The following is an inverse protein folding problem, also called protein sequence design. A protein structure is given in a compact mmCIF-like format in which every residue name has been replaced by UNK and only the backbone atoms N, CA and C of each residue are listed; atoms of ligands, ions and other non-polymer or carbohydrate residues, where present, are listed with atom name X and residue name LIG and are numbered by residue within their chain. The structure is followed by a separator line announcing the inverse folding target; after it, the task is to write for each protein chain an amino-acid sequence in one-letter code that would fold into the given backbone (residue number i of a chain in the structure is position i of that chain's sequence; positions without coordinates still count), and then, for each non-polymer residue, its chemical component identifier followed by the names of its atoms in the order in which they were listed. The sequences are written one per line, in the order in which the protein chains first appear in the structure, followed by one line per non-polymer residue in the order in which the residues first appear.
data_IF_698222890596
#
_entry.id   IF_698222890596
#
_cell.length_a   1.000
_cell.length_b   1.000
_cell.length_c   1.000
_cell.angle_alpha   90.00
_cell.angle_beta   90.00
_cell.angle_gamma   90.00
#
_symmetry.space_group_name_H-M   'P 1'
#
loop_
_entity.id
_entity.type
_entity.pdbx_description
1 polymer ?
#
# COMPACT_ATOMS: atom_id res chain seq x y z
N UNK A 1 0.06 29.99 10.49
CA UNK A 1 -0.10 29.11 9.24
C UNK A 1 -1.08 28.09 10.05
N UNK A 2 -2.20 27.98 9.79
CA UNK A 2 -3.17 26.96 10.30
C UNK A 2 -2.56 25.06 10.43
N UNK A 3 -3.22 24.74 11.14
CA UNK A 3 -2.87 23.39 11.03
C UNK A 3 -3.97 22.97 9.90
N UNK A 4 -3.13 21.61 9.05
CA UNK A 4 -3.74 20.84 8.17
C UNK A 4 -4.76 19.82 8.57
N UNK A 5 -5.82 20.33 9.46
CA UNK A 5 -6.76 18.97 9.35
C UNK A 5 -7.44 18.76 8.41
N UNK A 6 -7.48 18.72 7.15
CA UNK A 6 -7.90 17.84 6.38
C UNK A 6 -6.96 16.72 5.73
N UNK A 7 -5.38 16.97 5.74
CA UNK A 7 -4.27 15.72 6.28
C UNK A 7 -4.77 14.77 7.49
N UNK A 8 -5.43 15.15 8.13
CA UNK A 8 -5.22 14.67 9.86
C UNK A 8 -6.30 13.43 9.26
N UNK A 9 -7.72 14.36 9.13
CA UNK A 9 -8.67 13.29 8.63
C UNK A 9 -7.99 11.79 7.74
N UNK A 10 -7.44 11.77 6.37
CA UNK A 10 -7.01 10.75 5.97
C UNK A 10 -6.45 9.95 6.80
N UNK A 11 -7.18 8.55 6.87
CA UNK A 11 -6.86 7.34 7.34
C UNK A 11 -7.13 7.35 8.77
N UNK A 12 -7.78 8.52 8.93
CA UNK A 12 -8.45 8.82 10.50
C UNK A 12 -9.43 7.21 11.09
N UNK A 13 -9.94 6.66 9.72
CA UNK A 13 -10.92 5.94 9.88
C UNK A 13 -12.29 5.86 10.85
N UNK A 14 -12.61 7.45 10.45
CA UNK A 14 -14.11 7.83 11.35
C UNK A 14 -13.55 7.78 12.87
N UNK A 15 -12.84 7.98 13.51
CA UNK A 15 -12.00 8.26 14.91
C UNK A 15 -12.09 10.01 15.16
N UNK A 16 -11.82 10.50 14.06
CA UNK A 16 -12.11 12.09 14.40
C UNK A 16 -12.91 12.84 13.88
N UNK A 17 -13.84 12.12 13.46
CA UNK A 17 -14.91 12.69 12.70
C UNK A 17 -15.63 12.27 11.23
N UNK A 18 -16.73 12.98 11.28
CA UNK A 18 -17.38 12.18 9.84
C UNK A 18 -17.02 13.51 8.71
N UNK A 19 -17.00 12.74 7.28
CA UNK A 19 -16.46 13.71 6.26
C UNK A 19 -17.66 13.57 5.54
N UNK A 20 -18.33 14.71 5.36
CA UNK A 20 -19.27 15.32 4.92
C UNK A 20 -18.96 15.75 3.62
N UNK A 21 -18.48 16.64 3.06
CA UNK A 21 -17.61 16.87 2.05
C UNK A 21 -16.47 16.90 1.60
N UNK A 22 -16.16 16.52 0.18
CA UNK A 22 -14.73 15.82 -0.08
C UNK A 22 -14.74 16.71 -1.29
N UNK A 23 -13.23 17.36 -1.63
CA UNK A 23 -12.93 17.60 -2.84
C UNK A 23 -11.52 17.12 -3.04
N UNK A 24 -11.80 16.42 -4.55
CA UNK A 24 -10.72 15.63 -5.02
C UNK A 24 -10.30 16.43 -6.60
N UNK A 25 -8.65 16.51 -6.35
CA UNK A 25 -8.11 16.71 -7.02
C UNK A 25 -8.24 14.86 -8.18
N UNK A 26 -8.44 15.88 -9.86
CA UNK A 26 -8.73 14.77 -10.55
C UNK A 26 -7.55 14.78 -11.57
N UNK A 27 -6.97 13.76 -12.45
CA UNK A 27 -6.22 14.04 -13.21
C UNK A 27 -6.90 13.75 -14.89
N UNK A 28 -6.68 14.19 -16.41
CA UNK A 28 -7.18 13.96 -17.03
C UNK A 28 -6.62 12.48 -17.57
N UNK A 29 -7.84 11.48 -18.06
CA UNK A 29 -7.79 10.66 -18.73
C UNK A 29 -6.45 10.81 -19.33
N UNK A 30 -6.11 9.49 -19.74
CA UNK A 30 -4.60 9.72 -20.41
C UNK A 30 -4.90 8.72 -22.24
N UNK A 31 -4.49 9.72 -23.00
CA UNK A 31 -4.59 9.57 -24.52
C UNK A 31 -4.30 7.87 -24.64
N UNK A 32 -3.38 7.29 -24.40
CA UNK A 32 -2.69 5.79 -24.65
C UNK A 32 -2.25 5.32 -23.18
N UNK A 33 -2.49 4.13 -23.02
CA UNK A 33 -2.17 2.78 -22.28
C UNK A 33 -1.40 2.10 -23.09
N UNK A 34 -0.01 1.64 -22.25
CA UNK A 34 0.39 0.44 -22.62
C UNK A 34 1.12 -0.41 -21.71
N UNK A 35 0.93 -1.72 -21.64
CA UNK A 35 1.06 -2.57 -20.88
C UNK A 35 2.26 -3.74 -20.74
N UNK A 36 3.54 -3.74 -20.38
CA UNK A 36 4.45 -4.36 -21.25
C UNK A 36 4.76 -5.23 -20.13
N UNK A 37 5.42 -6.44 -19.91
CA UNK A 37 5.70 -7.95 -19.38
C UNK A 37 6.76 -8.18 -19.37
N UNK A 38 7.84 -8.68 -18.33
CA UNK A 38 9.28 -8.97 -18.66
C UNK A 38 9.06 -10.50 -18.00
N UNK A 39 10.27 -10.75 -18.23
CA UNK A 39 10.37 -12.14 -17.02
C UNK A 39 11.94 -11.19 -16.15
N UNK A 40 11.31 -11.24 -14.60
CA UNK A 40 12.50 -10.74 -14.01
C UNK A 40 12.17 -11.29 -12.27
N UNK A 41 13.09 -11.98 -11.47
CA UNK A 41 12.73 -12.36 -10.47
C UNK A 41 12.74 -11.06 -9.52
N UNK A 42 12.49 -10.99 -8.04
CA UNK A 42 12.24 -10.05 -7.12
C UNK A 42 13.14 -9.05 -7.06
N UNK A 43 14.45 -9.32 -6.69
CA UNK A 43 15.65 -8.69 -6.74
C UNK A 43 15.81 -7.71 -8.40
N UNK A 44 15.36 -8.48 -9.45
CA UNK A 44 15.52 -7.28 -10.50
C UNK A 44 14.23 -6.55 -11.25
N UNK A 45 13.66 -6.88 -10.56
CA UNK A 45 12.14 -6.03 -10.57
C UNK A 45 11.94 -5.06 -9.65
N UNK A 46 12.63 -5.07 -8.64
CA UNK A 46 12.91 -3.46 -7.50
C UNK A 46 13.65 -2.95 -8.30
N UNK A 47 15.06 -3.01 -8.69
CA UNK A 47 15.93 -2.75 -9.42
C UNK A 47 15.73 -1.85 -10.38
N UNK A 48 15.01 -2.19 -11.49
CA UNK A 48 14.49 -2.13 -12.91
C UNK A 48 13.32 -1.02 -12.36
N UNK A 49 12.26 -1.02 -11.87
CA UNK A 49 11.39 -0.42 -11.01
C UNK A 49 12.03 1.10 -10.61
N UNK A 50 13.15 1.31 -9.78
CA UNK A 50 14.39 2.22 -9.37
C UNK A 50 15.09 2.83 -10.16
N UNK A 51 15.10 1.79 -10.86
CA UNK A 51 15.49 3.07 -12.26
C UNK A 51 14.70 3.52 -13.32
N UNK A 52 13.91 2.89 -13.27
CA UNK A 52 12.95 3.84 -14.41
C UNK A 52 11.99 5.22 -13.16
N UNK A 53 12.15 4.79 -12.16
CA UNK A 53 12.04 5.97 -11.34
C UNK A 53 12.56 7.41 -11.43
N UNK A 54 13.88 7.01 -11.88
CA UNK A 54 14.76 8.24 -12.06
C UNK A 54 14.61 8.46 -13.57
N UNK A 55 13.97 8.22 -14.54
CA UNK A 55 13.53 8.86 -15.63
C UNK A 55 12.16 9.25 -16.18
N UNK A 56 12.08 10.25 -16.97
CA UNK A 56 10.81 10.86 -17.25
C UNK A 56 9.67 9.68 -17.93
N UNK A 57 9.43 8.73 -17.83
CA UNK A 57 8.68 7.75 -17.76
C UNK A 57 7.39 7.64 -17.50
N UNK A 58 6.26 8.03 -18.13
CA UNK A 58 4.85 8.03 -17.37
C UNK A 58 4.52 6.49 -17.02
N UNK A 59 5.67 5.76 -16.23
CA UNK A 59 4.71 4.64 -15.44
C UNK A 59 3.37 4.97 -14.57
N UNK A 60 2.28 4.30 -15.06
CA UNK A 60 1.68 4.79 -13.99
C UNK A 60 1.00 3.16 -13.45
N UNK A 61 1.18 2.39 -13.55
CA UNK A 61 1.25 1.26 -12.15
C UNK A 61 2.68 0.33 -12.78
N UNK A 62 2.56 -0.62 -11.97
CA UNK A 62 3.49 -2.05 -11.68
C UNK A 62 2.81 -2.87 -10.84
N UNK A 63 3.17 -4.08 -11.46
CA UNK A 63 2.95 -5.33 -10.59
C UNK A 63 4.04 -6.56 -10.85
N UNK A 64 4.87 -6.91 -9.39
CA UNK A 64 5.41 -8.04 -9.59
C UNK A 64 5.00 -9.31 -9.12
N UNK A 65 5.30 -10.61 -9.40
CA UNK A 65 4.62 -12.02 -8.78
C UNK A 65 5.64 -12.54 -9.41
N UNK A 66 6.29 -13.63 -8.03
CA UNK A 66 7.06 -14.58 -9.01
C UNK A 66 8.64 -14.65 -9.66
N UNK A 67 8.39 -14.41 -11.20
CA UNK A 67 9.09 -14.08 -12.38
C UNK A 67 8.47 -12.40 -13.41
N UNK A 68 7.43 -12.90 -12.73
CA UNK A 68 6.64 -11.83 -13.59
C UNK A 68 6.05 -10.34 -13.10
N UNK A 69 6.98 -9.27 -13.90
CA UNK A 69 7.17 -8.18 -14.05
C UNK A 69 5.95 -7.38 -15.11
N UNK A 70 5.34 -6.74 -14.41
CA UNK A 70 4.08 -5.98 -14.92
C UNK A 70 4.56 -4.11 -15.18
N UNK A 71 4.82 -3.82 -15.92
CA UNK A 71 4.10 -2.34 -16.33
C UNK A 71 3.34 -1.51 -16.88
N UNK A 72 2.62 -0.67 -16.42
CA UNK A 72 1.80 0.43 -17.14
C UNK A 72 2.57 1.46 -17.46
N UNK A 73 2.44 2.02 -18.56
CA UNK A 73 2.67 3.05 -19.44
C UNK A 73 1.39 4.02 -19.81
N UNK A 74 1.24 5.17 -19.01
CA UNK A 74 -0.05 6.21 -19.62
C UNK A 74 0.16 7.54 -19.97
N UNK A 75 -0.25 7.97 -20.60
CA UNK A 75 -0.05 9.46 -21.14
C UNK A 75 -0.18 10.10 -22.48
N UNK A 76 0.42 10.58 -23.60
CA UNK A 76 -0.08 11.12 -24.92
C UNK A 76 0.22 9.75 -25.50
N UNK A 77 0.23 9.96 -26.67
CA UNK A 77 0.06 8.37 -27.58
C UNK A 77 1.64 8.35 -27.96
N UNK A 78 2.02 9.69 -28.28
CA UNK A 78 4.04 9.49 -28.80
C UNK A 78 4.81 9.16 -27.51
N UNK A 79 4.29 9.64 -26.72
CA UNK A 79 5.06 9.38 -25.28
C UNK A 79 5.24 7.97 -24.85
N UNK A 80 4.03 7.25 -24.81
CA UNK A 80 3.71 6.07 -24.20
C UNK A 80 4.40 5.00 -25.55
N UNK A 81 4.25 5.39 -26.68
CA UNK A 81 5.00 4.77 -27.58
C UNK A 81 6.64 4.29 -27.52
N UNK A 82 6.92 5.56 -27.41
CA UNK A 82 8.63 5.73 -27.65
C UNK A 82 9.01 5.55 -26.22
N UNK A 83 8.35 5.39 -24.97
CA UNK A 83 8.84 4.84 -23.40
C UNK A 83 8.45 2.83 -23.53
N UNK A 84 7.77 2.52 -24.02
CA UNK A 84 7.29 1.17 -24.55
C UNK A 84 8.24 0.64 -24.96
N UNK A 85 8.97 1.61 -26.21
CA UNK A 85 10.40 0.98 -27.20
C UNK A 85 11.15 0.81 -26.35
N UNK A 86 11.58 1.82 -25.77
CA UNK A 86 12.84 1.89 -24.86
C UNK A 86 13.08 0.82 -23.42
N UNK A 87 11.97 0.67 -22.89
CA UNK A 87 11.59 -0.15 -21.86
C UNK A 87 11.29 -1.85 -22.55
N UNK A 88 11.33 -1.90 -23.87
CA UNK A 88 11.37 -3.36 -24.18
C UNK A 88 9.87 -4.18 -23.55
N UNK A 89 10.45 -5.47 -23.64
CA UNK A 89 9.21 -6.55 -22.83
C UNK A 89 8.23 -7.00 -23.77
N UNK A 90 7.21 -7.78 -23.38
CA UNK A 90 6.07 -8.47 -24.37
C UNK A 90 5.01 -7.50 -23.95
N UNK A 91 4.32 -7.28 -25.12
CA UNK A 91 3.04 -6.36 -24.55
C UNK A 91 1.75 -7.13 -23.94
N UNK A 92 0.62 -6.96 -23.27
CA UNK A 92 -0.16 -8.17 -22.46
C UNK A 92 -1.41 -7.71 -23.29
N UNK A 93 -2.13 -8.42 -23.52
CA UNK A 93 -3.21 -8.72 -24.20
C UNK A 93 -4.43 -8.75 -22.89
N UNK A 94 -5.58 -8.15 -23.39
CA UNK A 94 -6.28 -7.77 -22.37
C UNK A 94 -6.12 -7.20 -20.64
N UNK A 95 -4.91 -6.24 -21.29
CA UNK A 95 -4.37 -5.37 -19.79
C UNK A 95 -5.18 -4.81 -18.65
N UNK A 96 -6.86 -4.15 -19.08
CA UNK A 96 -7.54 -3.41 -18.78
C UNK A 96 -8.28 -4.19 -17.67
N UNK A 97 -8.29 -5.88 -17.78
CA UNK A 97 -8.93 -6.65 -17.15
C UNK A 97 -7.78 -7.23 -16.01
N UNK A 98 -7.09 -7.59 -16.64
CA UNK A 98 -5.87 -7.73 -15.50
C UNK A 98 -5.81 -6.55 -14.79
N UNK A 99 -5.48 -5.62 -15.05
CA UNK A 99 -5.29 -4.34 -13.88
C UNK A 99 -6.69 -4.09 -13.19
N UNK A 100 -7.51 -4.33 -13.43
CA UNK A 100 -8.74 -4.13 -13.02
C UNK A 100 -8.60 -5.33 -11.85
N UNK A 101 -8.19 -6.82 -11.92
CA UNK A 101 -8.27 -7.76 -10.98
C UNK A 101 -7.08 -7.44 -9.77
N UNK A 102 -6.08 -6.78 -10.38
CA UNK A 102 -5.40 -6.67 -9.46
C UNK A 102 -5.87 -5.37 -8.63
N UNK A 103 -6.40 -4.65 -8.86
CA UNK A 103 -6.99 -2.99 -8.31
C UNK A 103 -7.69 -3.48 -7.21
N UNK A 104 -8.72 -4.33 -7.65
CA UNK A 104 -10.05 -5.18 -7.04
C UNK A 104 -9.47 -5.91 -5.78
N UNK A 105 -8.43 -6.60 -5.86
CA UNK A 105 -8.04 -7.91 -5.44
C UNK A 105 -8.79 -9.18 -5.31
N UNK A 106 -8.78 -9.05 -6.68
CA UNK A 106 -9.52 -10.54 -7.36
C UNK A 106 -8.61 -11.33 -8.04
N UNK A 107 -7.30 -10.81 -8.42
CA UNK A 107 -6.34 -11.64 -8.97
C UNK A 107 -6.04 -13.20 -8.19
N UNK A 108 -5.51 -13.72 -8.52
CA UNK A 108 -5.45 -15.34 -7.89
C UNK A 108 -4.67 -15.06 -6.30
N UNK A 109 -3.21 -14.02 -6.88
CA UNK A 109 -2.71 -13.65 -5.60
C UNK A 109 -3.63 -13.49 -4.34
N UNK A 110 -4.57 -12.72 -4.57
CA UNK A 110 -5.96 -12.22 -3.38
C UNK A 110 -6.09 -13.24 -3.00
N UNK A 111 -7.12 -14.79 -3.65
CA UNK A 111 -7.69 -15.23 -3.31
C UNK A 111 -7.35 -16.37 -2.12
N UNK A 112 -8.52 -17.22 -1.47
CA UNK A 112 -8.01 -18.26 -0.12
C UNK A 112 -7.79 -17.37 0.99
N UNK A 113 -7.85 -18.32 1.98
CA UNK A 113 -8.12 -17.81 3.74
C UNK A 113 -6.78 -17.24 4.26
N UNK A 114 -5.66 -17.09 3.97
CA UNK A 114 -4.39 -17.29 4.28
C UNK A 114 -4.49 -15.70 4.74
N UNK A 115 -3.73 -15.19 5.73
CA UNK A 115 -3.59 -13.94 6.49
C UNK A 115 -2.80 -13.05 5.05
N UNK A 116 -3.51 -12.18 4.87
CA UNK A 116 -3.39 -10.98 3.76
C UNK A 116 -2.61 -9.73 4.64
N UNK A 117 -1.25 -9.41 4.33
CA UNK A 117 -0.67 -8.34 5.08
C UNK A 117 -0.44 -7.50 3.91
N UNK A 118 0.13 -6.19 4.07
CA UNK A 118 -0.08 -4.88 3.22
C UNK A 118 1.12 -4.13 3.93
N UNK A 119 2.33 -4.19 3.63
CA UNK A 119 3.39 -3.92 4.15
C UNK A 119 3.56 -2.51 3.50
N UNK A 120 3.34 -1.13 3.77
CA UNK A 120 4.59 -0.05 2.93
C UNK A 120 5.96 0.14 3.42
N UNK A 121 7.01 -0.09 2.56
CA UNK A 121 8.15 -0.23 3.07
C UNK A 121 9.21 1.03 1.53
N UNK A 122 9.99 1.38 1.71
CA UNK A 122 10.82 1.72 1.19
C UNK A 122 11.05 1.38 -0.46
N UNK A 123 10.92 1.97 -1.53
CA UNK A 123 10.77 1.65 -3.06
C UNK A 123 11.93 0.52 -2.71
N UNK A 124 13.53 0.53 -2.51
CA UNK A 124 14.35 0.11 -2.67
C UNK A 124 14.45 -0.92 -1.66
N UNK A 125 13.34 -1.10 -0.78
CA UNK A 125 13.86 -2.51 0.20
C UNK A 125 13.89 -3.83 -0.76
N UNK A 126 14.78 -4.29 -0.48
CA UNK A 126 15.46 -5.54 -0.70
C UNK A 126 14.27 -6.86 -0.65
N UNK A 127 14.32 -8.20 -1.12
CA UNK A 127 13.25 -8.94 -0.74
C UNK A 127 12.76 -8.88 0.34
N UNK A 128 11.98 -9.39 1.44
CA UNK A 128 11.12 -9.63 2.46
C UNK A 128 11.27 -10.56 2.80
N UNK A 129 12.20 -11.13 3.76
CA UNK A 129 12.16 -12.26 4.45
C UNK A 129 11.33 -12.90 5.20
N UNK A 130 10.16 -12.93 4.30
CA UNK A 130 8.79 -13.74 4.79
C UNK A 130 8.41 -15.22 3.92
N UNK A 131 7.96 -15.99 4.54
CA UNK A 131 7.44 -17.19 4.00
C UNK A 131 6.43 -16.70 3.02
N UNK A 132 5.67 -17.49 2.29
CA UNK A 132 4.61 -17.35 1.68
C UNK A 132 4.69 -16.70 0.07
N UNK A 133 3.32 -16.59 -0.10
CA UNK A 133 3.62 -15.90 -1.66
C UNK A 133 3.56 -14.01 -1.40
N UNK A 134 4.41 -13.61 -2.07
CA UNK A 134 4.56 -11.84 -2.44
C UNK A 134 4.29 -11.30 -3.95
N UNK A 135 3.62 -10.42 -3.64
CA UNK A 135 3.51 -9.63 -4.68
C UNK A 135 3.41 -7.63 -4.56
N UNK A 136 4.07 -7.33 -5.44
CA UNK A 136 5.29 -5.70 -5.28
C UNK A 136 4.35 -4.99 -6.22
N UNK A 137 4.15 -3.67 -5.66
CA UNK A 137 2.94 -2.80 -6.40
C UNK A 137 4.19 -1.65 -6.10
N UNK A 138 3.64 -0.33 -6.71
CA UNK A 138 3.68 1.44 -6.10
C UNK A 138 5.60 1.14 -6.61
N UNK A 139 6.28 0.78 -7.27
CA UNK A 139 7.50 0.56 -8.03
C UNK A 139 8.26 0.75 -6.75
N UNK A 140 7.87 -0.79 -5.87
CA UNK A 140 8.13 -1.50 -5.20
C UNK A 140 8.17 -0.66 -3.70
N UNK A 141 7.03 0.47 -3.66
CA UNK A 141 6.92 0.34 -1.76
C UNK A 141 6.06 0.23 -1.55
N UNK A 142 5.18 -0.85 -2.11
CA UNK A 142 3.89 -1.84 -1.71
C UNK A 142 4.30 -3.21 -1.86
N UNK A 143 4.38 -3.91 -0.64
CA UNK A 143 4.41 -5.43 -0.68
C UNK A 143 3.35 -5.84 0.25
N UNK A 144 2.49 -6.60 -0.87
CA UNK A 144 1.37 -8.07 -0.21
C UNK A 144 2.44 -8.70 -0.15
N UNK A 145 1.87 -9.79 1.04
CA UNK A 145 2.04 -10.87 1.55
C UNK A 145 1.16 -11.55 1.97
N UNK A 146 1.10 -12.92 1.05
CA UNK A 146 0.38 -14.02 1.87
C UNK A 146 1.23 -15.41 2.29
N UNK A 147 0.62 -14.97 4.03
CA UNK A 147 1.94 -15.57 5.31
C UNK A 147 1.43 -16.18 6.38
N UNK A 148 0.96 -17.05 7.06
CA UNK A 148 0.53 -17.90 8.44
C UNK A 148 1.64 -17.09 9.08
N UNK A 149 3.23 -16.61 9.17
CA UNK A 149 4.04 -15.81 9.92
C UNK A 149 3.12 -15.15 10.87
N UNK A 150 4.43 -15.43 12.15
CA UNK A 150 4.16 -14.78 13.30
C UNK A 150 3.82 -13.47 13.09
N UNK A 151 2.68 -12.32 13.17
CA UNK A 151 2.59 -11.04 13.23
C UNK A 151 3.72 -9.85 13.52
N UNK A 152 4.07 -10.63 14.24
CA UNK A 152 5.32 -9.64 14.91
C UNK A 152 6.75 -9.66 14.32
N UNK A 153 7.15 -11.34 13.83
CA UNK A 153 7.97 -11.27 12.23
C UNK A 153 8.02 -10.12 11.56
N UNK A 154 6.18 -10.57 10.82
CA UNK A 154 5.95 -9.40 9.77
C UNK A 154 6.42 -8.34 9.92
N UNK A 155 6.02 -7.46 11.20
CA UNK A 155 6.18 -5.99 11.41
C UNK A 155 7.65 -5.87 11.57
N UNK A 156 8.17 -6.64 12.10
CA UNK A 156 9.80 -6.50 12.36
C UNK A 156 10.36 -6.49 11.24
N UNK A 157 10.33 -7.22 10.14
CA UNK A 157 10.35 -7.51 9.18
C UNK A 157 10.06 -5.62 7.98
N UNK A 158 8.81 -5.24 8.26
CA UNK A 158 8.74 -4.27 7.78
C UNK A 158 9.18 -3.42 8.46
N UNK A 159 9.41 -2.70 9.61
CA UNK A 159 10.28 -2.33 10.33
C UNK A 159 12.03 -1.97 10.12
N UNK A 160 12.18 -3.19 9.42
CA UNK A 160 13.51 -3.20 9.25
C UNK A 160 13.75 -2.68 7.51
N UNK A 161 12.75 -2.84 6.60
CA UNK A 161 12.52 -2.00 5.38
C UNK A 161 12.28 -1.21 5.64
N UNK A 162 12.62 -0.35 6.86
CA UNK A 162 12.04 1.49 6.34
C UNK A 162 10.33 1.51 6.72
N UNK A 163 9.73 0.96 7.23
CA UNK A 163 8.30 0.74 6.53
C UNK A 163 7.40 0.21 7.87
N UNK A 164 6.13 0.22 7.81
CA UNK A 164 5.10 -0.69 8.61
C UNK A 164 4.01 -1.51 7.92
N UNK A 165 3.10 -2.28 8.49
CA UNK A 165 2.54 -3.57 7.99
C UNK A 165 1.01 -3.46 8.40
N UNK A 166 0.30 -3.53 7.83
CA UNK A 166 -1.35 -3.83 8.74
C UNK A 166 -1.41 -5.30 8.02
N UNK A 167 -2.28 -5.55 8.98
CA UNK A 167 -3.44 -6.93 8.67
C UNK A 167 -4.45 -6.61 7.97
N UNK A 168 -4.30 -6.48 6.42
CA UNK A 168 -5.84 -6.39 5.65
C UNK A 168 -6.72 -7.04 5.59
N UNK A 169 -6.55 -8.56 5.59
CA UNK A 169 -7.74 -9.58 5.71
C UNK A 169 -7.06 -10.43 6.63
N UNK A 170 -7.94 -11.22 7.29
CA UNK A 170 -7.85 -12.68 7.85
C UNK A 170 -9.01 -13.37 8.03
N UNK A 171 -8.99 -14.86 8.84
CA UNK A 171 -10.29 -15.35 8.73
C UNK A 171 -10.27 -15.00 10.63
N UNK A 172 -9.35 -14.72 11.66
CA UNK A 172 -9.33 -14.98 12.52
C UNK A 172 -8.77 -13.27 13.21
N UNK A 173 -9.40 -13.23 14.40
CA UNK A 173 -9.26 -11.70 15.39
C UNK A 173 -7.70 -11.40 16.51
N UNK A 174 -7.63 -12.80 16.16
CA UNK A 174 -6.26 -12.54 17.68
C UNK A 174 -4.96 -11.84 17.21
N UNK A 175 -4.86 -10.96 16.33
CA UNK A 175 -3.75 -10.54 15.14
C UNK A 175 -4.21 -9.21 15.32
N UNK A 176 -3.64 -8.52 16.03
CA UNK A 176 -4.07 -6.76 15.68
C UNK A 176 -3.65 -6.33 14.37
N UNK A 177 -4.83 -5.91 13.81
CA UNK A 177 -4.60 -5.34 12.26
C UNK A 177 -3.30 -3.89 11.94
N UNK A 178 -3.40 -2.94 13.15
CA UNK A 178 -2.46 -1.97 12.46
C UNK A 178 -1.23 -2.52 12.99
N UNK A 179 0.24 -1.37 12.40
CA UNK A 179 1.45 -1.63 13.39
C UNK A 179 1.78 -0.84 14.47
N UNK A 180 2.11 -1.54 15.32
CA UNK A 180 2.26 -1.01 17.25
C UNK A 180 2.73 0.55 17.12
N UNK A 181 2.29 1.55 17.63
CA UNK A 181 2.69 2.54 17.87
C UNK A 181 3.50 2.86 18.88
N UNK A 182 4.93 3.45 18.77
CA UNK A 182 5.47 3.93 19.99
C UNK A 182 4.68 4.59 21.20
N UNK A 183 5.31 4.62 21.99
CA UNK A 183 4.30 4.99 23.22
C UNK A 183 4.11 6.40 22.92
N UNK A 184 5.11 7.72 22.62
CA UNK A 184 5.03 8.89 22.51
C UNK A 184 3.71 9.56 21.06
N UNK A 185 3.81 8.23 20.34
CA UNK A 185 2.50 8.77 19.24
C UNK A 185 1.31 7.96 19.60
N UNK A 186 1.19 7.03 20.83
CA UNK A 186 -0.02 6.66 21.75
C UNK A 186 -0.71 8.39 22.56
N UNK A 187 0.46 8.73 23.01
CA UNK A 187 -0.08 9.61 23.96
C UNK A 187 -0.60 10.86 22.90
N UNK A 188 0.10 11.47 22.00
CA UNK A 188 -0.57 12.18 20.77
C UNK A 188 -1.45 11.75 19.90
N UNK A 189 -2.01 10.44 19.71
CA UNK A 189 -3.16 10.10 19.32
C UNK A 189 -4.28 9.92 20.36
N UNK A 190 -4.30 9.75 21.66
CA UNK A 190 -5.30 10.62 22.48
C UNK A 190 -5.46 11.50 22.89
N UNK A 191 -4.61 12.39 22.98
CA UNK A 191 -5.06 13.89 22.71
C UNK A 191 -5.84 14.50 21.76
N UNK A 192 -5.13 14.07 20.39
CA UNK A 192 -5.68 14.20 19.35
C UNK A 192 -7.68 13.41 19.39
N UNK A 193 -7.88 12.19 19.35
CA UNK A 193 -8.89 12.01 19.80
C UNK A 193 -9.35 12.71 20.79
N UNK A 194 -9.33 12.90 21.59
CA UNK A 194 -10.29 13.64 23.51
C UNK A 194 -10.68 14.67 22.57
N UNK A 195 -9.79 15.73 21.59
CA UNK A 195 -10.19 17.06 21.50
C UNK A 195 -10.91 16.89 19.85
N UNK A 196 -10.94 15.62 18.92
CA UNK A 196 -12.23 15.66 18.15
C UNK A 196 -12.93 14.91 18.59
N UNK A 197 -13.33 14.26 19.41
CA UNK A 197 -14.67 13.05 19.86
C UNK A 197 -14.28 13.06 21.52
N UNK A 198 -14.95 14.40 22.04
CA UNK A 198 -14.43 15.00 23.71
C UNK A 198 -15.85 13.64 24.45
N UNK A 199 -16.67 13.64 23.77
CA UNK A 199 -18.13 12.47 24.08
C UNK A 199 -17.48 11.26 24.14
N UNK A 200 -16.08 10.69 22.73
CA UNK A 200 -15.47 9.23 22.87
C UNK A 200 -16.70 7.93 21.97
N UNK A 201 -17.38 9.40 20.99
CA UNK A 201 -18.70 8.07 20.66
C UNK A 201 -18.09 7.75 18.97
N UNK A 202 -16.85 8.16 18.68
CA UNK A 202 -16.45 8.20 17.30
C UNK A 202 -16.08 6.80 16.80
N UNK A 203 -16.54 5.54 15.99
CA UNK A 203 -15.68 4.66 15.71
C UNK A 203 -14.65 3.73 17.30
N UNK A 204 -15.00 3.77 17.90
CA UNK A 204 -14.36 3.23 19.09
C UNK A 204 -13.87 1.84 18.82
N UNK A 205 -12.44 1.80 19.22
CA UNK A 205 -11.76 0.26 19.03
C UNK A 205 -11.43 0.52 17.63
N UNK A 206 -11.58 1.31 16.50
CA UNK A 206 -11.26 1.05 15.50
C UNK A 206 -10.00 0.65 14.48
N UNK A 207 -9.22 1.75 15.02
CA UNK A 207 -7.63 1.88 14.77
C UNK A 207 -6.98 1.05 16.20
N UNK A 208 -6.28 1.42 17.60
CA UNK A 208 -5.73 1.06 17.86
C UNK A 208 -6.73 1.16 19.63
N UNK A 209 -7.06 -0.15 20.22
CA UNK A 209 -7.72 -0.36 21.20
C UNK A 209 -7.40 0.61 22.77
N UNK A 210 -6.32 0.55 22.70
CA UNK A 210 -4.91 1.04 23.87
C UNK A 210 -5.89 2.59 23.86
N UNK A 211 -6.07 3.01 22.56
CA UNK A 211 -6.34 4.98 22.73
C UNK A 211 -7.75 5.07 23.55
N UNK A 212 -8.71 4.00 23.55
CA UNK A 212 -10.36 3.91 23.93
C UNK A 212 -10.12 3.36 25.37
N UNK A 213 -9.20 2.98 25.89
CA UNK A 213 -8.77 2.66 27.39
C UNK A 213 -8.35 3.83 28.52
N UNK A 214 -9.55 4.07 29.97
CA UNK A 214 -8.73 5.00 30.48
C UNK A 214 -6.99 4.93 30.91
N UNK A 215 -6.66 6.43 31.12
CA UNK A 215 -5.14 6.52 31.32
C UNK A 215 -5.22 6.20 32.20
N UNK A 216 -4.38 4.65 32.47
CA UNK A 216 -3.95 3.97 33.77
C UNK A 216 -2.79 4.58 34.06
N UNK A 217 -2.41 5.96 34.39
CA UNK A 217 -1.24 6.42 34.74
C UNK A 217 -0.29 5.26 35.42
N UNK A 218 1.05 5.69 34.92
CA UNK A 218 2.19 4.68 35.74
C UNK A 218 3.41 5.78 35.30
#
# INVERSE_FOLDING_TARGET
AGFDVSRLMVGAMGTLGLLLDISLKVLPRPERELTLQFDADQREAVQRLNAWAGKPYPISASCHEGRSLIVRVSGAAAGVEAVARQLGGTPVDEAAKLWQSIREHQADFFAGPEPLWRLSVKSTAPALPLPGRQLIEWNGALRWAKTDADGALVRDVARKAGGHATLFRSTTRDVAVFHPLPQPLVALHRRLKKTFDPAGILNRGRLYPELDSPDTGA
#
